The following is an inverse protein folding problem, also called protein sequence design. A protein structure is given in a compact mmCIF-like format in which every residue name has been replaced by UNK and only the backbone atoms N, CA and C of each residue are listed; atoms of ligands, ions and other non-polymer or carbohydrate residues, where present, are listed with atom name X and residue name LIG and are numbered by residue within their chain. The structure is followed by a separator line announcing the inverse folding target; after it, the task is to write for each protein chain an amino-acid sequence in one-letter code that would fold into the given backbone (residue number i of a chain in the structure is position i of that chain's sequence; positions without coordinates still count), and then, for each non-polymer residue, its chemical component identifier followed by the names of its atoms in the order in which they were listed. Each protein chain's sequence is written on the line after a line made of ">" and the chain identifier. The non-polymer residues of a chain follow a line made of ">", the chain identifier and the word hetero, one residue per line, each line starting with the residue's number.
data_IF_888563857997
#
_entry.id   IF_888563857997
#
_cell.length_a   1.000
_cell.length_b   1.000
_cell.length_c   1.000
_cell.angle_alpha   90.00
_cell.angle_beta   90.00
_cell.angle_gamma   90.00
#
_symmetry.space_group_name_H-M   'P 1'
#
loop_
_entity.id
_entity.type
_entity.pdbx_description
1 polymer ?
#
# COMPACT_ATOMS: atom_id res chain seq x y z
N UNK A 1 34.44 -14.84 -32.85
CA UNK A 1 33.77 -14.98 -31.32
C UNK A 1 32.75 -15.05 -31.41
N UNK A 2 32.04 -16.43 -31.06
CA UNK A 2 30.76 -17.41 -31.44
C UNK A 2 29.60 -16.52 -30.53
N UNK A 3 28.73 -15.86 -30.67
CA UNK A 3 27.81 -15.04 -30.30
C UNK A 3 27.05 -15.97 -29.24
N UNK A 4 26.77 -16.29 -28.33
CA UNK A 4 26.00 -16.84 -26.88
C UNK A 4 24.66 -16.21 -27.14
N UNK A 5 23.92 -17.78 -27.82
CA UNK A 5 22.59 -16.86 -28.00
C UNK A 5 21.74 -17.28 -25.91
N UNK A 6 21.37 -16.50 -25.60
CA UNK A 6 20.01 -17.22 -24.21
C UNK A 6 19.35 -17.15 -24.28
N UNK A 7 18.59 -18.30 -23.88
CA UNK A 7 16.72 -17.64 -24.26
C UNK A 7 16.25 -17.15 -22.66
N UNK A 8 15.27 -16.24 -22.72
CA UNK A 8 14.89 -15.74 -21.62
C UNK A 8 13.04 -16.26 -21.36
N UNK A 9 12.65 -16.66 -20.09
CA UNK A 9 11.39 -16.60 -20.34
C UNK A 9 10.86 -15.43 -20.09
N UNK A 10 9.41 -14.79 -20.69
CA UNK A 10 9.12 -13.54 -20.53
C UNK A 10 8.08 -13.47 -19.52
N UNK A 11 7.92 -14.42 -18.72
CA UNK A 11 7.08 -14.47 -17.80
C UNK A 11 7.45 -14.43 -16.26
N UNK A 12 9.03 -15.12 -16.36
CA UNK A 12 9.59 -15.46 -14.80
C UNK A 12 10.83 -14.92 -14.74
N UNK A 13 11.22 -14.40 -16.16
CA UNK A 13 12.81 -14.27 -16.57
C UNK A 13 13.86 -15.57 -16.03
N UNK A 14 13.37 -16.77 -16.31
CA UNK A 14 14.29 -17.80 -16.32
C UNK A 14 15.11 -17.85 -17.62
N UNK A 15 16.27 -18.34 -17.66
CA UNK A 15 17.24 -18.00 -18.38
C UNK A 15 18.12 -19.24 -18.71
N UNK A 16 17.54 -19.40 -19.82
CA UNK A 16 18.41 -21.31 -20.16
C UNK A 16 19.68 -21.18 -21.86
N UNK A 17 20.23 -21.89 -22.19
CA UNK A 17 21.24 -21.79 -23.48
C UNK A 17 20.76 -22.39 -24.26
N UNK A 18 19.74 -23.04 -24.16
CA UNK A 18 18.79 -23.42 -25.47
C UNK A 18 16.88 -23.29 -25.46
N UNK A 19 16.36 -23.06 -26.44
CA UNK A 19 14.52 -22.55 -26.38
C UNK A 19 14.31 -23.92 -25.93
N UNK A 20 13.25 -23.53 -24.44
CA UNK A 20 13.04 -24.79 -23.74
C UNK A 20 11.65 -24.72 -24.42
N UNK A 21 10.19 -25.21 -24.72
CA UNK A 21 9.45 -24.98 -25.04
C UNK A 21 8.27 -24.86 -23.88
N UNK A 22 8.94 -25.50 -22.64
CA UNK A 22 8.03 -24.90 -21.80
C UNK A 22 8.69 -24.49 -20.18
N UNK A 23 8.70 -23.55 -19.86
CA UNK A 23 9.33 -23.12 -18.63
C UNK A 23 9.85 -23.84 -17.94
N UNK A 24 11.13 -24.13 -17.01
CA UNK A 24 10.83 -24.92 -15.95
C UNK A 24 10.49 -24.35 -14.43
N UNK A 25 10.36 -23.38 -14.59
CA UNK A 25 10.22 -22.25 -13.03
C UNK A 25 8.75 -21.76 -13.25
N UNK A 26 8.33 -21.84 -14.15
CA UNK A 26 6.42 -20.85 -13.97
C UNK A 26 5.58 -21.85 -14.65
N UNK A 27 6.25 -22.95 -15.57
CA UNK A 27 5.59 -24.33 -16.48
C UNK A 27 4.70 -23.60 -17.48
N UNK A 28 4.86 -21.76 -17.85
CA UNK A 28 4.40 -21.97 -18.97
C UNK A 28 5.07 -21.91 -19.92
N UNK A 29 4.33 -22.12 -21.29
CA UNK A 29 4.62 -22.31 -22.60
C UNK A 29 4.70 -21.24 -23.60
N UNK A 30 5.66 -21.55 -24.49
CA UNK A 30 6.18 -21.14 -25.50
C UNK A 30 6.59 -19.09 -25.37
N UNK A 31 7.17 -19.16 -23.95
CA UNK A 31 6.76 -17.76 -23.27
C UNK A 31 8.41 -17.67 -22.86
N UNK A 32 9.35 -18.52 -23.82
CA UNK A 32 10.89 -18.14 -24.29
C UNK A 32 11.41 -17.55 -25.55
N UNK A 33 11.94 -15.77 -25.03
CA UNK A 33 12.36 -15.57 -26.02
C UNK A 33 14.00 -15.78 -26.43
N UNK A 34 14.35 -15.39 -27.65
CA UNK A 34 15.82 -15.73 -27.50
C UNK A 34 16.45 -13.87 -27.20
N UNK A 35 17.35 -13.43 -26.45
CA UNK A 35 18.20 -12.91 -26.07
C UNK A 35 19.69 -12.84 -26.64
N UNK A 36 19.90 -11.81 -27.21
CA UNK A 36 21.62 -12.26 -28.05
C UNK A 36 22.34 -11.47 -26.97
N UNK A 37 23.30 -12.07 -25.85
CA UNK A 37 24.33 -11.46 -25.34
C UNK A 37 25.37 -11.26 -26.22
N UNK A 38 25.70 -9.53 -26.44
CA UNK A 38 26.61 -9.04 -27.26
C UNK A 38 27.64 -8.85 -26.10
N UNK A 39 29.39 -9.77 -26.30
CA UNK A 39 30.14 -9.75 -25.92
C UNK A 39 31.00 -8.36 -26.04
N UNK A 40 30.67 -7.39 -25.03
CA UNK A 40 31.02 -5.69 -24.87
C UNK A 40 32.12 -5.56 -26.18
N UNK A 41 31.57 -5.19 -27.77
CA UNK A 41 32.91 -4.07 -28.04
C UNK A 41 31.88 -3.21 -28.70
N UNK A 42 31.91 -2.18 -28.30
CA UNK A 42 31.84 -0.68 -29.70
C UNK A 42 30.40 -0.38 -30.44
N UNK A 43 30.14 0.54 -30.18
CA UNK A 43 30.16 1.60 -31.11
C UNK A 43 29.96 3.46 -29.86
N UNK A 44 30.64 3.93 -30.59
CA UNK A 44 31.33 5.20 -29.82
C UNK A 44 30.46 6.12 -29.82
N UNK A 45 31.44 7.32 -28.76
CA UNK A 45 30.89 8.56 -28.52
C UNK A 45 29.63 8.59 -27.42
N UNK A 46 30.50 10.01 -26.70
CA UNK A 46 29.54 10.17 -25.34
C UNK A 46 29.42 9.33 -24.40
N UNK A 47 29.23 8.37 -24.60
CA UNK A 47 28.54 7.04 -23.90
C UNK A 47 29.34 6.12 -22.81
N UNK A 48 30.47 6.44 -22.96
CA UNK A 48 31.81 5.73 -22.35
C UNK A 48 32.33 6.24 -21.17
N UNK A 49 32.08 7.38 -20.75
CA UNK A 49 32.24 8.09 -20.29
C UNK A 49 31.28 8.62 -19.16
N UNK A 50 30.26 7.65 -19.30
CA UNK A 50 28.91 7.81 -18.15
C UNK A 50 29.09 6.55 -17.25
N UNK A 51 29.81 5.44 -18.20
CA UNK A 51 30.23 3.91 -17.53
C UNK A 51 31.21 3.78 -16.85
N UNK A 52 32.61 5.40 -16.85
CA UNK A 52 33.61 5.33 -16.26
C UNK A 52 33.60 5.94 -15.05
N UNK A 53 32.43 7.19 -14.37
CA UNK A 53 32.27 7.74 -13.72
C UNK A 53 31.47 6.90 -12.37
N UNK A 54 30.39 6.68 -12.82
CA UNK A 54 28.96 5.83 -12.18
C UNK A 54 29.76 4.56 -11.60
N UNK A 55 31.23 3.85 -12.47
CA UNK A 55 31.43 2.80 -11.88
C UNK A 55 32.95 3.13 -10.60
N UNK A 56 33.23 4.35 -10.45
CA UNK A 56 34.24 5.08 -9.57
C UNK A 56 33.71 5.17 -8.33
N UNK A 57 32.59 4.65 -7.64
CA UNK A 57 32.29 4.75 -6.43
C UNK A 57 33.18 3.44 -6.47
N UNK A 58 34.30 3.84 -5.02
CA UNK A 58 35.11 3.11 -4.62
C UNK A 58 34.34 2.33 -3.84
N UNK A 59 35.05 1.03 -3.78
CA UNK A 59 33.78 -0.25 -3.11
C UNK A 59 34.55 0.06 -1.86
N UNK A 60 33.08 0.28 -1.14
CA UNK A 60 32.82 0.19 0.71
C UNK A 60 34.22 -0.39 1.05
N UNK A 61 34.62 0.23 1.99
CA UNK A 61 35.64 -0.32 3.03
C UNK A 61 35.11 -1.46 3.70
N UNK A 62 35.58 -2.44 4.26
CA UNK A 62 34.79 -3.40 5.46
C UNK A 62 34.86 -2.33 6.32
N UNK A 63 33.58 -2.19 6.76
CA UNK A 63 33.56 -1.85 8.44
C UNK A 63 33.03 -2.73 9.11
N UNK A 64 33.38 -2.99 10.45
CA UNK A 64 33.23 -3.85 11.26
C UNK A 64 32.01 -3.21 11.82
N UNK A 65 30.88 -4.06 12.30
CA UNK A 65 29.84 -4.02 12.77
C UNK A 65 29.43 -3.17 14.43
N UNK A 66 30.79 -3.48 15.01
CA UNK A 66 31.17 -2.88 16.43
C UNK A 66 31.50 -1.93 16.42
N UNK A 67 31.96 -1.22 15.53
CA UNK A 67 32.61 0.20 15.25
C UNK A 67 31.12 0.83 15.61
N UNK A 68 31.17 1.53 16.87
CA UNK A 68 30.39 2.68 17.48
C UNK A 68 30.50 4.21 16.49
N UNK A 69 30.70 4.26 15.02
CA UNK A 69 30.04 5.64 13.99
C UNK A 69 28.53 6.07 14.59
N UNK A 70 28.76 6.43 16.06
CA UNK A 70 26.85 6.75 16.29
C UNK A 70 26.91 8.79 15.42
N UNK A 71 27.78 8.91 14.85
CA UNK A 71 27.62 9.86 13.55
C UNK A 71 27.12 9.40 12.39
N UNK A 72 27.26 8.32 11.99
CA UNK A 72 27.23 7.38 10.96
C UNK A 72 25.58 7.06 11.37
N UNK A 73 25.01 6.48 12.21
CA UNK A 73 23.67 6.37 12.82
C UNK A 73 22.61 7.62 12.60
N UNK A 74 23.16 8.89 13.38
CA UNK A 74 22.70 9.66 13.24
C UNK A 74 22.68 10.80 12.10
N UNK A 75 23.50 10.15 11.28
CA UNK A 75 23.13 11.26 9.87
C UNK A 75 22.62 10.80 8.66
N UNK A 76 22.48 9.33 9.08
CA UNK A 76 21.19 8.24 8.66
C UNK A 76 19.74 8.88 8.42
N UNK A 77 19.28 9.10 9.89
CA UNK A 77 18.28 9.80 10.36
C UNK A 77 18.25 11.02 10.01
N UNK A 78 19.53 12.27 9.86
CA UNK A 78 19.11 13.40 9.42
C UNK A 78 18.99 13.80 8.10
N UNK A 79 19.38 12.72 7.26
CA UNK A 79 19.63 12.69 5.55
C UNK A 79 17.81 12.78 5.03
N UNK A 80 16.47 12.33 5.72
CA UNK A 80 15.91 12.05 5.07
C UNK A 80 15.06 13.46 4.49
N UNK A 81 14.90 13.53 3.38
CA UNK A 81 13.97 14.60 2.36
C UNK A 81 12.61 14.26 2.82
N UNK A 82 11.95 15.06 3.43
CA UNK A 82 10.57 15.31 3.78
C UNK A 82 9.94 15.22 2.03
N UNK A 83 8.63 14.65 1.88
CA UNK A 83 7.98 14.37 0.58
C UNK A 83 6.57 15.83 0.76
N UNK A 84 6.44 16.44 2.20
CA UNK A 84 5.92 17.77 2.26
C UNK A 84 3.89 17.03 2.67
N UNK A 85 3.91 15.74 2.28
CA UNK A 85 2.83 14.71 2.51
C UNK A 85 2.94 13.94 3.96
N UNK A 86 2.87 14.16 4.81
CA UNK A 86 2.84 13.16 5.94
C UNK A 86 2.63 11.89 5.89
N UNK A 87 1.41 11.48 5.52
CA UNK A 87 0.71 10.26 5.16
C UNK A 87 2.18 9.26 4.33
N UNK A 88 2.63 10.44 3.26
CA UNK A 88 3.91 9.31 2.38
C UNK A 88 4.92 9.76 3.11
N UNK A 89 5.43 10.23 3.90
CA UNK A 89 6.22 10.60 5.02
C UNK A 89 6.32 9.55 6.07
N UNK A 90 4.89 9.16 6.13
CA UNK A 90 4.84 7.78 7.48
C UNK A 90 4.69 6.72 6.55
N UNK A 91 4.38 6.51 5.30
CA UNK A 91 4.43 5.01 4.75
C UNK A 91 6.06 5.05 4.49
N UNK A 92 6.75 5.79 4.27
CA UNK A 92 8.46 5.82 3.80
C UNK A 92 9.54 5.69 4.91
N UNK A 93 8.72 5.43 6.25
CA UNK A 93 9.21 5.68 7.71
C UNK A 93 9.73 6.89 7.99
N UNK A 94 9.74 7.71 7.71
CA UNK A 94 10.20 9.30 7.80
C UNK A 94 10.53 10.42 7.08
N UNK A 95 9.77 9.89 5.83
CA UNK A 95 10.40 10.51 4.29
C UNK A 95 11.40 9.71 3.84
N UNK A 96 11.76 10.51 2.76
CA UNK A 96 12.20 10.04 1.39
C UNK A 96 14.01 9.77 1.78
N UNK A 97 14.77 8.54 1.68
CA UNK A 97 16.25 8.37 1.94
C UNK A 97 16.54 8.46 0.72
N UNK A 98 17.77 9.46 0.87
CA UNK A 98 18.78 9.58 -0.09
C UNK A 98 19.30 8.34 -0.38
N UNK A 99 20.17 8.21 -1.67
CA UNK A 99 20.80 6.89 -1.98
C UNK A 99 19.96 5.55 -2.10
N UNK A 100 18.69 5.95 -2.44
CA UNK A 100 17.44 4.78 -2.50
C UNK A 100 17.04 4.66 -3.59
N UNK A 101 16.42 3.70 -3.80
CA UNK A 101 15.45 2.87 -4.67
C UNK A 101 13.70 2.32 -4.44
N UNK A 102 13.02 3.25 -4.70
CA UNK A 102 11.43 3.05 -4.44
C UNK A 102 10.96 2.81 -5.32
N UNK A 103 9.86 1.78 -5.31
CA UNK A 103 8.74 1.46 -6.61
C UNK A 103 7.55 1.70 -5.96
N UNK A 104 6.50 2.33 -6.31
CA UNK A 104 5.00 2.20 -6.57
C UNK A 104 4.11 1.85 -7.50
N UNK A 105 3.84 0.68 -7.35
CA UNK A 105 2.70 -0.09 -7.84
C UNK A 105 1.29 0.64 -8.10
N UNK A 106 0.42 0.18 -8.78
CA UNK A 106 -0.52 0.18 -9.13
C UNK A 106 -1.53 0.35 -10.46
N UNK A 107 -2.88 0.45 -10.07
CA UNK A 107 -3.83 0.09 -11.51
C UNK A 107 -3.32 1.78 -12.02
N UNK A 108 -3.89 1.56 -13.31
CA UNK A 108 -3.60 2.51 -14.20
C UNK A 108 -4.69 3.62 -13.95
N UNK A 109 -3.90 5.22 -13.86
CA UNK A 109 -4.96 6.06 -13.19
C UNK A 109 -5.77 5.85 -11.79
N UNK A 110 -4.61 5.03 -10.87
CA UNK A 110 -5.21 5.55 -9.44
C UNK A 110 -4.22 6.89 -8.83
N UNK A 111 -3.36 7.60 -9.73
CA UNK A 111 -3.27 8.42 -8.91
C UNK A 111 -1.41 8.49 -8.83
N UNK A 112 -0.91 7.37 -9.67
CA UNK A 112 0.75 7.55 -9.02
C UNK A 112 1.74 8.76 -9.58
N UNK A 113 1.04 9.32 -10.71
CA UNK A 113 1.69 9.89 -11.18
C UNK A 113 1.72 11.54 -10.61
N UNK A 114 0.42 11.45 -10.07
CA UNK A 114 -0.26 12.77 -9.61
C UNK A 114 0.31 13.04 -7.86
N UNK A 115 0.68 12.19 -7.05
CA UNK A 115 1.29 11.68 -5.84
C UNK A 115 2.96 12.00 -6.07
N UNK A 116 3.49 11.52 -7.01
CA UNK A 116 4.61 11.33 -7.27
C UNK A 116 5.02 13.51 -7.42
N UNK A 117 4.27 13.66 -8.74
CA UNK A 117 4.20 15.40 -8.67
C UNK A 117 3.65 16.29 -7.96
N UNK A 118 2.94 15.66 -6.58
CA UNK A 118 2.78 16.62 -5.61
C UNK A 118 4.04 16.48 -4.54
N UNK A 119 5.00 15.45 -4.97
CA UNK A 119 6.00 15.35 -3.75
C UNK A 119 7.12 16.51 -4.26
N UNK A 120 7.13 16.83 -5.61
CA UNK A 120 7.76 18.46 -6.07
C UNK A 120 7.26 19.65 -5.03
N UNK A 121 6.45 20.09 -4.62
CA UNK A 121 5.98 20.82 -3.62
C UNK A 121 6.74 20.89 -2.71
N UNK A 122 6.54 19.33 -2.06
CA UNK A 122 7.52 19.42 -0.46
C UNK A 122 8.63 19.24 -0.56
N UNK A 123 9.44 19.02 -1.86
CA UNK A 123 10.69 18.90 -1.72
C UNK A 123 11.37 20.82 -2.32
N UNK A 124 10.88 21.32 -2.74
CA UNK A 124 10.73 22.88 -2.61
C UNK A 124 10.22 23.42 -1.49
N UNK A 125 9.33 23.14 -0.87
CA UNK A 125 9.23 23.69 0.47
C UNK A 125 10.51 23.17 1.84
N UNK A 126 10.78 21.90 1.85
CA UNK A 126 11.72 21.32 2.42
C UNK A 126 13.10 22.26 2.44
N UNK A 127 13.71 22.41 1.45
CA UNK A 127 15.31 23.07 1.53
C UNK A 127 15.61 23.50 0.12
N UNK A 128 16.56 24.62 -0.15
CA UNK A 128 16.36 25.79 -1.30
C UNK A 128 17.68 24.63 -1.94
N UNK A 129 18.35 23.96 -1.80
CA UNK A 129 19.53 23.27 -2.56
C UNK A 129 18.93 21.95 -3.44
N UNK A 130 17.48 21.38 -2.75
CA UNK A 130 17.31 20.07 -3.36
C UNK A 130 16.70 20.74 -4.84
N UNK A 131 16.88 19.65 -5.78
CA UNK A 131 16.72 19.67 -7.49
C UNK A 131 15.71 18.21 -7.61
N UNK A 132 14.82 18.17 -8.19
CA UNK A 132 13.57 17.32 -8.50
C UNK A 132 14.47 16.83 -10.22
N UNK A 133 14.32 15.48 -10.58
CA UNK A 133 14.18 15.57 -12.11
C UNK A 133 12.84 14.76 -12.24
N UNK A 134 12.09 15.17 -13.27
CA UNK A 134 10.88 14.00 -13.74
C UNK A 134 10.57 13.90 -14.59
N UNK A 135 11.42 12.29 -15.07
CA UNK A 135 10.95 11.91 -16.41
C UNK A 135 10.38 10.68 -16.86
N UNK A 136 9.56 11.85 -17.74
CA UNK A 136 8.23 10.39 -18.49
C UNK A 136 8.49 10.01 -19.39
N UNK A 137 8.25 8.84 -19.64
CA UNK A 137 8.40 8.23 -21.33
C UNK A 137 6.78 7.52 -21.72
N UNK A 138 5.58 8.43 -20.65
CA UNK A 138 4.33 8.02 -21.69
C UNK A 138 4.03 9.51 -22.13
N UNK A 139 4.19 10.54 -20.80
CA UNK A 139 3.35 11.68 -21.08
C UNK A 139 4.42 12.64 -21.72
N UNK A 140 4.07 13.69 -22.23
CA UNK A 140 4.96 15.03 -22.61
C UNK A 140 4.68 15.99 -21.94
N UNK A 141 6.58 16.48 -22.12
CA UNK A 141 6.83 17.97 -20.86
C UNK A 141 5.62 19.06 -20.85
N UNK A 142 4.96 19.12 -22.18
CA UNK A 142 3.61 20.37 -22.29
C UNK A 142 2.41 19.16 -21.44
N UNK A 143 2.08 17.81 -21.47
CA UNK A 143 1.03 17.35 -20.41
C UNK A 143 1.35 17.17 -18.84
N UNK A 144 2.52 17.03 -18.47
CA UNK A 144 2.91 17.13 -17.06
C UNK A 144 3.16 18.52 -16.48
N UNK A 145 3.34 19.79 -17.37
CA UNK A 145 3.68 20.98 -17.11
C UNK A 145 1.89 21.46 -16.85
N UNK A 146 1.04 21.36 -17.61
CA UNK A 146 -0.27 21.27 -17.42
C UNK A 146 -0.92 20.87 -15.98
N UNK A 147 -0.64 19.85 -15.72
CA UNK A 147 -1.01 18.73 -14.71
C UNK A 147 -0.19 19.55 -13.25
N UNK A 148 0.82 20.00 -13.32
CA UNK A 148 1.87 20.59 -12.25
C UNK A 148 1.10 21.93 -11.55
N UNK A 149 0.63 22.55 -13.23
CA UNK A 149 -0.08 23.81 -12.35
C UNK A 149 -1.07 23.80 -11.59
N UNK A 150 -2.03 22.72 -12.54
CA UNK A 150 -3.37 22.46 -11.69
C UNK A 150 -3.44 22.59 -10.40
N UNK A 151 -2.02 21.48 -10.19
CA UNK A 151 -1.66 20.96 -8.59
C UNK A 151 -0.96 22.22 -7.95
N UNK A 152 -0.89 23.51 -8.34
CA UNK A 152 -0.40 24.64 -7.89
C UNK A 152 1.25 24.40 -7.46
N UNK A 153 2.00 23.34 -8.55
CA UNK A 153 3.42 23.39 -8.15
C UNK A 153 3.97 24.58 -9.01
N UNK A 154 5.08 25.44 -9.00
CA UNK A 154 5.90 26.39 -9.15
C UNK A 154 6.83 25.50 -9.69
N UNK A 155 7.96 25.32 -10.71
CA UNK A 155 9.19 24.73 -10.64
C UNK A 155 10.37 25.37 -9.81
N UNK A 156 10.41 26.83 -9.86
CA UNK A 156 11.42 27.59 -9.02
C UNK A 156 12.60 27.28 -9.56
N UNK A 157 13.07 27.03 -10.78
CA UNK A 157 14.18 26.82 -11.52
C UNK A 157 14.51 25.91 -10.26
N UNK A 158 14.15 24.47 -9.83
CA UNK A 158 14.47 23.59 -8.82
C UNK A 158 13.66 22.04 -9.41
N UNK A 159 12.49 22.57 -10.27
CA UNK A 159 11.97 21.27 -10.56
C UNK A 159 12.17 21.33 -12.46
N UNK A 160 12.71 20.12 -12.75
CA UNK A 160 13.09 19.82 -14.14
C UNK A 160 12.14 18.43 -14.75
N UNK A 161 11.56 18.81 -15.79
CA UNK A 161 10.42 18.13 -16.43
C UNK A 161 11.42 17.43 -18.00
N UNK A 162 11.87 16.16 -18.21
CA UNK A 162 12.10 15.82 -19.37
C UNK A 162 11.24 14.47 -20.18
N UNK A 163 11.05 14.26 -21.08
CA UNK A 163 10.32 13.56 -21.59
C UNK A 163 11.27 12.98 -22.60
N UNK A 164 11.76 11.27 -21.63
CA UNK A 164 12.82 10.84 -22.62
C UNK A 164 12.24 9.25 -22.54
N UNK A 165 12.35 8.32 -22.87
CA UNK A 165 12.28 6.58 -23.15
C UNK A 165 13.81 6.27 -22.81
N UNK A 166 15.13 6.63 -23.48
CA UNK A 166 16.63 6.11 -23.91
C UNK A 166 17.07 6.24 -22.51
N UNK A 167 17.67 5.22 -21.57
CA UNK A 167 18.08 5.33 -19.93
C UNK A 167 19.29 5.91 -20.04
N UNK A 168 20.14 5.74 -20.66
CA UNK A 168 21.47 6.74 -21.28
C UNK A 168 21.56 8.21 -21.24
N UNK A 169 20.32 8.74 -21.78
CA UNK A 169 19.61 10.23 -22.03
C UNK A 169 19.56 10.88 -20.34
N UNK A 170 18.65 9.63 -19.63
CA UNK A 170 18.69 9.88 -18.71
C UNK A 170 19.86 10.70 -18.02
N UNK A 171 20.86 9.26 -17.64
CA UNK A 171 21.91 9.01 -16.97
C UNK A 171 22.88 10.56 -16.84
N UNK A 172 22.61 11.25 -18.36
CA UNK A 172 23.42 12.12 -19.12
C UNK A 172 22.99 13.51 -18.04
N UNK A 173 21.06 13.51 -18.51
CA UNK A 173 20.65 14.36 -17.44
C UNK A 173 21.03 14.52 -15.70
N UNK A 174 21.26 13.62 -15.37
CA UNK A 174 21.28 13.33 -13.76
C UNK A 174 22.79 14.07 -13.96
N UNK A 175 23.59 13.61 -14.51
CA UNK A 175 25.18 13.99 -14.34
C UNK A 175 25.40 15.61 -14.50
N UNK A 176 24.72 16.43 -15.71
CA UNK A 176 24.64 17.76 -15.67
C UNK A 176 23.83 18.30 -14.20
N UNK A 177 22.36 18.26 -14.24
CA UNK A 177 21.48 18.72 -13.05
C UNK A 177 22.23 18.45 -12.03
N UNK A 178 22.63 17.28 -11.46
CA UNK A 178 23.04 16.55 -10.41
C UNK A 178 21.43 16.84 -9.07
N UNK A 179 20.20 15.90 -9.41
CA UNK A 179 19.08 15.96 -9.08
C UNK A 179 19.02 15.47 -7.29
N UNK A 180 18.74 15.65 -6.64
CA UNK A 180 18.11 14.99 -5.53
C UNK A 180 17.35 13.88 -5.22
N UNK A 181 16.52 14.34 -6.56
CA UNK A 181 15.39 13.13 -6.43
C UNK A 181 15.28 13.14 -8.18
N UNK A 182 15.38 11.68 -8.40
CA UNK A 182 14.55 11.54 -9.84
C UNK A 182 13.50 10.49 -9.71
N UNK A 183 12.41 10.98 -10.46
CA UNK A 183 11.20 10.46 -11.12
C UNK A 183 10.95 9.62 -12.58
N UNK A 184 11.17 8.33 -12.12
CA UNK A 184 10.63 7.85 -13.82
C UNK A 184 9.29 7.02 -13.77
N UNK A 185 8.63 7.61 -14.57
CA UNK A 185 7.37 7.80 -14.85
C UNK A 185 7.08 7.16 -16.30
N UNK A 186 7.00 5.54 -17.00
CA UNK A 186 7.16 4.54 -16.23
C UNK A 186 8.06 3.66 -16.47
N UNK A 187 8.12 2.67 -16.09
CA UNK A 187 8.88 1.23 -15.54
C UNK A 187 8.94 0.89 -17.26
N UNK A 188 7.86 0.66 -18.06
CA UNK A 188 7.45 -0.12 -19.07
C UNK A 188 8.26 0.66 -20.20
N UNK A 189 8.17 1.88 -19.98
CA UNK A 189 8.32 2.74 -21.34
C UNK A 189 10.14 3.04 -21.67
N UNK A 190 11.19 2.99 -20.25
CA UNK A 190 12.20 2.48 -20.71
C UNK A 190 12.83 1.47 -21.34
N UNK A 191 14.02 1.95 -21.58
CA UNK A 191 14.63 0.93 -23.02
C UNK A 191 16.28 1.60 -22.12
N UNK A 192 17.02 0.39 -22.38
CA UNK A 192 18.63 0.25 -22.24
C UNK A 192 19.00 -0.05 -23.60
N UNK A 193 19.81 0.62 -24.15
CA UNK A 193 20.26 0.57 -25.39
C UNK A 193 21.19 -0.97 -25.78
N UNK A 194 21.71 -1.55 -24.33
CA UNK A 194 22.68 -2.65 -24.02
C UNK A 194 21.83 -4.20 -24.23
N UNK A 195 21.05 -3.83 -24.02
CA UNK A 195 19.91 -4.96 -24.91
C UNK A 195 19.05 -4.92 -25.81
N UNK A 196 19.02 -6.26 -26.97
CA UNK A 196 17.77 -6.02 -28.02
C UNK A 196 17.40 -6.82 -27.48
N UNK A 197 16.24 -6.09 -27.14
CA UNK A 197 14.74 -6.83 -26.48
C UNK A 197 13.79 -5.23 -26.59
N UNK A 198 12.75 -5.96 -26.98
CA UNK A 198 11.47 -4.59 -27.11
C UNK A 198 11.33 -4.30 -25.20
N UNK A 199 11.34 -2.54 -25.14
CA UNK A 199 10.94 -1.91 -24.19
C UNK A 199 9.65 -2.53 -23.68
N UNK A 200 9.36 -2.70 -22.26
CA UNK A 200 8.69 -3.47 -21.56
C UNK A 200 8.91 -4.91 -21.35
N UNK A 201 9.55 -5.54 -21.93
CA UNK A 201 10.12 -6.98 -21.94
C UNK A 201 10.24 -7.19 -20.53
N UNK A 202 10.33 -8.07 -20.26
CA UNK A 202 10.92 -8.71 -18.68
C UNK A 202 12.47 -8.17 -18.50
N UNK A 203 12.93 -8.68 -19.89
CA UNK A 203 14.86 -8.64 -19.80
C UNK A 203 15.01 -7.16 -19.59
N UNK A 204 14.31 -6.15 -20.21
CA UNK A 204 14.75 -4.67 -20.46
C UNK A 204 13.98 -3.83 -19.13
N UNK A 205 12.61 -4.59 -18.50
CA UNK A 205 12.50 -4.08 -16.90
C UNK A 205 13.75 -4.53 -15.95
N UNK A 206 14.44 -5.20 -15.92
CA UNK A 206 15.22 -6.31 -15.02
C UNK A 206 16.46 -5.20 -15.17
N UNK A 207 16.63 -4.97 -16.45
CA UNK A 207 18.31 -4.16 -16.77
C UNK A 207 18.07 -2.55 -16.21
N UNK A 208 16.84 -2.18 -16.66
CA UNK A 208 16.89 -0.63 -16.55
C UNK A 208 16.37 -0.76 -14.94
N UNK A 209 16.10 -1.08 -14.05
CA UNK A 209 16.24 -1.47 -12.35
C UNK A 209 17.10 -1.48 -11.85
N UNK A 210 18.11 -2.89 -12.42
CA UNK A 210 19.62 -3.04 -11.74
C UNK A 210 20.36 -1.61 -12.42
N UNK A 211 20.28 -1.23 -13.08
CA UNK A 211 20.95 0.07 -13.53
C UNK A 211 20.79 1.22 -12.72
N UNK A 212 19.23 1.44 -12.50
CA UNK A 212 18.71 2.70 -11.43
C UNK A 212 19.12 2.47 -10.38
N UNK A 213 19.20 1.56 -9.44
CA UNK A 213 19.58 1.07 -7.92
C UNK A 213 21.05 1.38 -8.16
N UNK A 214 21.96 1.12 -9.48
CA UNK A 214 23.58 1.75 -9.26
C UNK A 214 23.43 3.14 -9.23
N UNK A 215 22.65 3.44 -10.02
CA UNK A 215 22.44 5.21 -9.82
C UNK A 215 22.09 5.60 -8.93
N UNK A 216 21.40 5.29 -8.12
CA UNK A 216 20.93 5.66 -6.88
C UNK A 216 21.69 5.96 -5.33
N UNK A 217 22.78 4.58 -5.71
CA UNK A 217 24.00 4.28 -4.80
C UNK A 217 24.97 5.21 -4.93
N UNK A 218 25.56 5.27 -6.04
CA UNK A 218 26.57 6.11 -6.53
C UNK A 218 26.31 7.39 -6.74
N UNK A 219 25.26 8.23 -7.32
CA UNK A 219 25.37 9.22 -7.55
C UNK A 219 24.72 10.12 -6.24
N UNK A 220 24.04 9.19 -5.40
CA UNK A 220 23.29 9.31 -3.76
C UNK A 220 22.15 10.24 -3.91
N UNK A 221 21.31 9.55 -4.79
CA UNK A 221 19.91 10.56 -4.94
C UNK A 221 18.74 9.44 -4.83
N UNK A 222 17.41 9.97 -4.02
CA UNK A 222 16.58 8.95 -4.15
C UNK A 222 15.87 8.97 -5.24
N UNK A 223 15.69 7.87 -6.33
CA UNK A 223 15.36 7.11 -6.85
C UNK A 223 13.37 6.53 -7.25
N UNK A 224 13.15 7.34 -7.89
CA UNK A 224 11.62 6.84 -7.97
C UNK A 224 11.12 5.86 -9.06
N UNK A 225 10.49 5.28 -8.99
CA UNK A 225 10.00 4.30 -10.16
C UNK A 225 8.63 4.09 -10.33
N UNK A 226 7.26 4.93 -11.15
CA UNK A 226 6.52 4.02 -11.08
C UNK A 226 6.24 2.72 -12.14
N UNK A 227 5.58 1.74 -11.15
CA UNK A 227 4.95 1.05 -12.33
C UNK A 227 3.91 0.37 -12.09
N UNK A 228 3.01 0.25 -13.30
CA UNK A 228 1.62 -0.35 -13.85
C UNK A 228 1.50 -1.78 -13.47
N UNK A 229 0.26 -1.91 -12.81
CA UNK A 229 -0.20 -2.83 -12.69
C UNK A 229 -1.09 -3.48 -13.78
N UNK A 230 -1.02 -4.78 -14.29
CA UNK A 230 -1.94 -4.79 -15.50
C UNK A 230 -2.91 -5.62 -14.80
N UNK A 231 -4.16 -5.79 -15.46
CA UNK A 231 -5.37 -6.88 -14.73
C UNK A 231 -4.65 -8.15 -14.73
N UNK A 232 -4.31 -8.59 -15.32
CA UNK A 232 -4.42 -10.19 -15.49
C UNK A 232 -2.57 -10.55 -14.90
N UNK A 233 -2.01 -9.63 -14.07
CA UNK A 233 -0.93 -9.99 -13.18
C UNK A 233 0.02 -10.56 -14.06
N UNK A 234 0.51 -10.48 -15.20
CA UNK A 234 1.11 -11.36 -15.95
C UNK A 234 1.89 -10.48 -17.28
N UNK A 235 2.24 -9.36 -17.15
CA UNK A 235 3.00 -8.87 -18.14
C UNK A 235 3.58 -7.57 -17.65
N UNK A 236 4.85 -8.65 -17.35
CA UNK A 236 6.55 -7.42 -16.82
C UNK A 236 5.98 -6.91 -15.75
N UNK A 237 5.07 -6.55 -14.61
CA UNK A 237 4.44 -5.68 -13.89
C UNK A 237 5.38 -5.47 -12.50
N UNK A 238 5.22 -4.42 -11.87
CA UNK A 238 6.45 -4.06 -10.77
C UNK A 238 6.85 -5.14 -9.93
N UNK A 239 5.98 -6.46 -9.93
CA UNK A 239 6.43 -7.73 -9.17
C UNK A 239 7.66 -8.53 -9.62
N UNK A 240 7.90 -7.97 -10.82
CA UNK A 240 9.21 -8.64 -11.43
C UNK A 240 10.64 -7.87 -10.83
N UNK A 241 10.53 -6.51 -10.26
CA UNK A 241 11.92 -5.69 -9.66
C UNK A 241 11.64 -5.51 -8.60
N UNK A 242 10.42 -6.02 -7.43
CA UNK A 242 10.24 -5.74 -6.29
C UNK A 242 11.57 -5.91 -5.15
N UNK A 243 11.94 -7.72 -5.91
CA UNK A 243 13.27 -7.57 -4.70
C UNK A 243 14.41 -7.29 -5.07
N UNK A 244 15.04 -5.95 -6.36
CA UNK A 244 15.80 -5.77 -6.78
C UNK A 244 15.42 -4.09 -6.11
N UNK A 245 14.48 -3.11 -5.76
CA UNK A 245 14.67 -1.99 -5.01
C UNK A 245 14.54 -2.05 -3.82
N UNK A 246 14.90 -1.22 -2.64
CA UNK A 246 14.83 -0.86 -1.49
C UNK A 246 13.28 -0.68 -0.75
N UNK A 247 12.43 0.12 -1.39
CA UNK A 247 10.90 0.36 -0.65
C UNK A 247 10.33 -0.39 -2.03
N UNK A 248 9.33 -0.57 -1.51
CA UNK A 248 8.15 -1.29 -2.48
C UNK A 248 6.42 -0.60 -2.10
N UNK A 249 6.16 0.25 -2.91
CA UNK A 249 4.66 0.73 -2.24
C UNK A 249 4.07 0.18 -3.29
N UNK A 250 2.87 -0.27 -2.60
CA UNK A 250 1.23 -0.17 -3.55
C UNK A 250 0.07 0.87 -3.42
N UNK A 251 -0.10 1.52 -4.97
CA UNK A 251 -1.30 2.44 -4.08
C UNK A 251 -2.77 2.10 -4.93
N UNK A 252 -3.38 1.49 -3.93
CA UNK A 252 -4.53 0.74 -4.62
C UNK A 252 -6.05 1.86 -4.11
N UNK A 253 -7.36 1.53 -4.74
CA UNK A 253 -8.27 2.09 -4.66
C UNK A 253 -9.34 1.49 -5.68
N UNK A 254 -10.41 1.37 -5.19
CA UNK A 254 -11.67 1.14 -5.70
C UNK A 254 -12.71 1.84 -6.73
N UNK A 255 -12.88 1.99 -7.67
CA UNK A 255 -13.44 3.00 -8.40
C UNK A 255 -14.95 3.39 -7.27
N UNK A 256 -15.47 2.40 -6.52
CA UNK A 256 -16.78 2.68 -5.84
C UNK A 256 -16.10 3.40 -3.85
N UNK A 257 -14.63 2.93 -3.91
CA UNK A 257 -14.32 3.44 -2.93
C UNK A 257 -13.95 5.42 -3.12
N UNK A 258 -14.25 6.55 -2.75
CA UNK A 258 -13.48 8.09 -2.64
C UNK A 258 -12.16 7.66 -2.44
N UNK A 259 -11.57 6.88 -1.59
CA UNK A 259 -10.36 6.62 -0.57
C UNK A 259 -9.31 5.75 -1.23
N UNK A 260 -8.08 6.31 -1.66
CA UNK A 260 -7.11 5.50 -2.48
C UNK A 260 -5.91 5.10 -1.24
N UNK A 261 -5.64 3.79 -0.65
CA UNK A 261 -4.47 3.47 0.44
C UNK A 261 -3.05 2.91 -0.16
N UNK A 262 -2.18 3.70 0.02
CA UNK A 262 -1.05 3.45 -0.68
C UNK A 262 -0.27 2.59 1.12
N UNK A 263 -0.24 1.47 0.63
CA UNK A 263 0.44 0.40 0.74
C UNK A 263 1.85 0.18 0.68
N UNK A 264 2.08 -0.25 2.43
CA UNK A 264 3.69 -0.52 2.07
C UNK A 264 4.41 -2.16 2.09
N UNK A 265 4.48 -2.76 1.43
CA UNK A 265 4.79 -4.09 1.18
C UNK A 265 6.41 -4.13 1.07
N UNK A 266 7.50 -3.99 1.31
CA UNK A 266 8.76 -3.87 0.89
C UNK A 266 9.42 -2.34 1.58
N UNK A 267 9.98 -2.28 2.65
CA UNK A 267 10.60 -0.79 3.20
C UNK A 267 11.76 -1.39 4.11
N UNK A 268 13.53 -1.30 3.48
CA UNK A 268 14.41 -1.65 4.25
C UNK A 268 14.60 -0.11 5.26
N UNK A 269 13.74 0.80 5.60
CA UNK A 269 14.18 2.07 5.91
C UNK A 269 13.03 2.44 6.56
N UNK A 270 11.90 1.41 6.80
CA UNK A 270 10.98 1.49 8.49
C UNK A 270 10.11 0.79 7.93
N UNK A 271 8.86 0.90 8.77
CA UNK A 271 8.15 -0.46 8.99
C UNK A 271 7.03 -0.83 7.46
N UNK A 272 7.06 -2.28 7.42
CA UNK A 272 5.91 -2.73 6.40
C UNK A 272 4.47 -2.54 6.83
N UNK A 273 3.94 -2.15 8.00
CA UNK A 273 2.66 -2.06 8.32
C UNK A 273 2.13 -1.03 8.10
N UNK A 274 3.16 0.06 7.78
CA UNK A 274 2.60 1.38 7.61
C UNK A 274 1.56 1.60 6.26
N UNK A 275 0.20 2.75 6.47
CA UNK A 275 -0.71 2.64 5.30
C UNK A 275 -1.01 4.54 5.46
N UNK A 276 -0.61 4.79 4.19
CA UNK A 276 -1.00 5.79 3.50
C UNK A 276 -2.25 6.04 2.89
N UNK A 277 -3.55 6.83 3.91
CA UNK A 277 -4.71 7.28 3.16
C UNK A 277 -4.78 8.39 2.61
N UNK A 278 -5.33 8.13 1.34
CA UNK A 278 -5.67 9.38 0.40
C UNK A 278 -6.78 9.58 -0.25
N UNK A 279 -7.49 11.22 -1.02
CA UNK A 279 -8.71 11.05 -1.08
C UNK A 279 -8.59 11.79 -2.53
N UNK A 280 -8.86 11.52 -3.70
CA UNK A 280 -8.40 12.01 -5.01
C UNK A 280 -9.49 13.37 -5.21
N UNK A 281 -9.23 14.45 -5.24
CA UNK A 281 -9.70 15.76 -5.74
C UNK A 281 -9.58 16.43 -6.82
N UNK A 282 -10.68 18.19 -7.50
CA UNK A 282 -10.19 18.26 -8.30
C UNK A 282 -8.97 19.21 -8.59
N UNK A 283 -8.17 18.99 -7.42
CA UNK A 283 -6.88 19.82 -7.20
C UNK A 283 -6.18 18.95 -7.06
N UNK A 284 -6.10 17.68 -7.02
CA UNK A 284 -4.94 16.51 -6.89
C UNK A 284 -5.30 15.23 -5.82
N UNK A 285 -4.70 14.92 -5.07
CA UNK A 285 -4.17 13.79 -3.79
C UNK A 285 -4.17 14.69 -2.87
N UNK A 286 -5.50 14.63 -1.66
CA UNK A 286 -5.37 15.36 -0.41
C UNK A 286 -5.49 14.44 0.35
N UNK A 287 -4.45 14.11 1.18
CA UNK A 287 -4.28 13.46 2.72
C UNK A 287 -5.26 13.47 3.84
N UNK A 288 -5.64 12.10 4.19
CA UNK A 288 -6.64 11.56 4.73
C UNK A 288 -6.21 11.29 6.21
N UNK A 289 -5.75 11.67 7.08
CA UNK A 289 -4.97 11.65 8.17
C UNK A 289 -5.95 10.71 9.41
N UNK A 290 -7.18 11.13 9.60
CA UNK A 290 -8.23 10.38 10.18
C UNK A 290 -9.00 9.66 9.16
N UNK A 291 -9.14 8.72 8.47
CA UNK A 291 -9.71 8.24 7.47
C UNK A 291 -11.18 7.09 8.18
N UNK A 292 -11.06 7.38 9.32
CA UNK A 292 -11.82 6.45 10.46
C UNK A 292 -13.21 7.82 10.52
N UNK A 293 -12.75 8.76 10.55
CA UNK A 293 -13.89 10.05 10.82
C UNK A 293 -14.88 10.22 9.39
N UNK A 294 -14.42 9.14 8.66
CA UNK A 294 -15.01 9.05 7.24
C UNK A 294 -16.25 8.14 6.89
N UNK A 295 -15.72 7.11 7.64
CA UNK A 295 -16.76 6.38 8.13
C UNK A 295 -17.44 6.05 8.94
N UNK A 296 -17.03 6.72 10.15
CA UNK A 296 -18.54 6.46 11.01
C UNK A 296 -19.63 8.06 10.56
N UNK A 297 -21.02 7.14 10.71
CA UNK A 297 -22.13 8.13 9.75
C UNK A 297 -22.42 8.88 11.13
N UNK A 298 -23.19 10.17 10.65
CA UNK A 298 -23.23 10.71 11.73
C UNK A 298 -23.42 10.60 13.27
N UNK A 299 -22.18 11.15 13.82
CA UNK A 299 -22.02 10.77 15.55
C UNK A 299 -22.75 11.62 15.73
N UNK A 300 -23.48 10.47 16.51
CA UNK A 300 -24.50 11.28 17.77
C UNK A 300 -25.94 10.32 17.97
N UNK A 301 -26.62 9.69 16.73
CA UNK A 301 -27.59 9.07 16.42
C UNK A 301 -27.30 7.31 17.25
N UNK A 302 -28.18 6.85 17.89
CA UNK A 302 -27.94 5.27 18.60
C UNK A 302 -28.95 4.84 17.31
N UNK A 303 -28.98 4.13 16.64
CA UNK A 303 -29.66 3.45 15.40
C UNK A 303 -30.01 1.75 15.71
N UNK A 304 -30.93 1.26 16.02
CA UNK A 304 -30.90 -0.21 15.99
C UNK A 304 -30.30 -0.80 14.44
N UNK A 305 -29.23 -2.10 14.54
CA UNK A 305 -28.65 -2.32 13.72
C UNK A 305 -27.33 -1.79 13.21
N UNK A 306 -27.21 -0.80 14.05
CA UNK A 306 -25.46 -0.17 13.72
C UNK A 306 -24.37 -0.83 14.48
N UNK A 307 -23.01 -1.14 14.46
CA UNK A 307 -22.22 -1.39 15.64
C UNK A 307 -20.62 -0.58 14.40
N UNK A 308 -20.00 -0.39 15.63
CA UNK A 308 -18.42 0.28 14.95
C UNK A 308 -17.42 -0.87 15.16
N UNK A 309 -16.72 -1.21 14.13
CA UNK A 309 -15.44 -2.31 14.97
C UNK A 309 -14.69 -1.41 14.41
N UNK A 310 -13.03 -1.98 14.85
CA UNK A 310 -11.77 -1.84 14.57
C UNK A 310 -11.41 -2.98 13.98
N UNK A 311 -10.93 -2.22 12.55
CA UNK A 311 -10.62 -3.77 11.48
C UNK A 311 -8.89 -2.91 11.23
N UNK A 312 -7.76 -3.97 11.14
CA UNK A 312 -6.42 -3.66 10.88
C UNK A 312 -6.28 -3.71 9.55
N UNK A 313 -5.98 -2.92 9.13
CA UNK A 313 -5.22 -2.26 7.17
C UNK A 313 -3.74 -2.47 7.39
N UNK A 314 -3.11 -3.50 7.70
CA UNK A 314 -1.48 -3.61 8.08
C UNK A 314 -1.67 -3.23 9.01
N UNK A 315 -0.65 -2.26 9.79
CA UNK A 315 -0.58 -1.97 11.64
C UNK A 315 -1.85 -1.15 11.89
N UNK A 316 -2.41 -0.54 10.68
CA UNK A 316 -3.12 0.50 11.01
C UNK A 316 -4.88 0.31 11.36
N UNK A 317 -4.89 0.62 12.64
CA UNK A 317 -6.47 0.46 12.74
C UNK A 317 -7.79 1.24 12.25
N UNK A 318 -8.35 0.58 11.15
CA UNK A 318 -9.65 1.72 10.87
C UNK A 318 -11.04 1.37 11.57
N UNK A 319 -11.46 2.14 12.26
CA UNK A 319 -12.85 1.98 12.74
C UNK A 319 -13.47 2.06 11.59
N UNK A 320 -14.64 1.58 11.24
CA UNK A 320 -15.44 0.64 10.64
C UNK A 320 -16.91 0.93 10.90
N UNK A 321 -18.16 1.23 10.49
CA UNK A 321 -19.52 1.52 10.80
C UNK A 321 -19.97 -0.06 9.99
N UNK A 322 -20.42 -0.95 10.28
CA UNK A 322 -21.58 -2.15 10.41
C UNK A 322 -22.86 -2.11 10.65
N UNK A 323 -23.76 -2.46 9.54
CA UNK A 323 -24.95 -1.84 9.82
C UNK A 323 -25.70 -3.39 9.36
N UNK A 324 -26.45 -3.87 10.23
CA UNK A 324 -27.32 -5.38 9.76
C UNK A 324 -29.33 -4.60 9.38
N UNK A 325 -29.65 -5.36 8.71
CA UNK A 325 -31.49 -5.06 8.98
C UNK A 325 -31.85 -6.26 8.95
N UNK A 326 -32.68 -6.86 10.07
CA UNK A 326 -33.13 -8.06 10.36
C UNK A 326 -34.78 -7.86 10.10
N UNK A 327 -35.06 -8.46 8.90
CA UNK A 327 -36.56 -8.23 8.78
C UNK A 327 -37.34 -10.20 8.10
N UNK A 328 -38.96 -9.82 8.69
CA UNK A 328 -39.21 -11.00 8.09
C UNK A 328 -39.34 -11.20 7.12
N UNK A 329 -39.61 -12.79 6.64
CA UNK A 329 -39.27 -13.25 5.30
C UNK A 329 -40.32 -13.67 5.02
N UNK A 330 -41.09 -13.38 3.80
CA UNK A 330 -42.01 -14.10 3.08
C UNK A 330 -41.72 -15.46 2.76
N UNK A 331 -40.12 -15.39 2.36
CA UNK A 331 -39.87 -16.67 2.00
C UNK A 331 -39.43 -17.99 2.45
N UNK A 332 -39.52 -19.30 2.00
CA UNK A 332 -39.58 -20.95 2.69
C UNK A 332 -38.05 -20.46 2.98
N UNK A 333 -36.70 -19.84 2.67
CA UNK A 333 -35.61 -20.07 2.50
C UNK A 333 -35.34 -18.56 2.84
N UNK A 334 -35.29 -17.94 3.94
CA UNK A 334 -34.38 -16.51 3.87
C UNK A 334 -33.35 -16.28 3.64
N UNK A 335 -33.22 -14.64 2.84
CA UNK A 335 -32.09 -14.42 2.36
C UNK A 335 -31.04 -14.07 3.77
N UNK A 336 -29.82 -14.14 3.31
CA UNK A 336 -28.44 -13.68 4.00
C UNK A 336 -27.63 -13.24 3.01
N UNK A 337 -27.72 -11.71 3.14
CA UNK A 337 -26.91 -11.03 2.07
C UNK A 337 -25.84 -10.29 2.90
N UNK A 338 -24.82 -10.28 2.22
CA UNK A 338 -23.66 -9.78 3.06
C UNK A 338 -22.91 -8.31 1.53
N UNK A 339 -22.18 -7.15 2.12
CA UNK A 339 -22.08 -6.31 1.43
C UNK A 339 -20.45 -5.49 2.12
N UNK A 340 -19.02 -6.32 1.80
CA UNK A 340 -17.92 -6.00 2.61
C UNK A 340 -17.73 -6.75 3.53
N UNK A 341 -18.23 -8.00 3.66
CA UNK A 341 -17.40 -9.27 4.37
C UNK A 341 -18.18 -10.39 3.59
N UNK A 342 -17.49 -11.26 4.05
CA UNK A 342 -18.58 -12.53 3.31
C UNK A 342 -19.30 -13.35 3.70
N UNK A 343 -20.28 -13.68 2.98
CA UNK A 343 -21.69 -13.83 3.28
C UNK A 343 -21.73 -15.41 3.96
N UNK A 344 -21.03 -16.13 3.49
CA UNK A 344 -20.89 -17.31 4.50
C UNK A 344 -20.31 -17.20 6.62
N UNK A 345 -19.80 -16.77 6.44
CA UNK A 345 -19.41 -15.67 7.38
C UNK A 345 -20.36 -15.08 8.19
N UNK A 346 -21.41 -14.45 7.45
CA UNK A 346 -21.95 -13.46 8.49
C UNK A 346 -23.33 -15.05 8.66
N UNK A 347 -23.52 -16.07 7.88
CA UNK A 347 -24.50 -16.82 8.30
C UNK A 347 -24.28 -18.14 8.99
N UNK A 348 -22.91 -17.97 9.45
CA UNK A 348 -22.19 -18.46 10.94
C UNK A 348 -22.91 -17.66 12.04
N UNK A 349 -22.05 -16.44 11.91
CA UNK A 349 -22.82 -15.59 13.00
C UNK A 349 -24.09 -15.94 13.24
N UNK A 350 -24.99 -15.96 12.23
CA UNK A 350 -26.48 -16.03 12.55
C UNK A 350 -26.84 -17.13 13.11
N UNK A 351 -26.50 -18.24 12.77
CA UNK A 351 -26.39 -19.67 13.71
C UNK A 351 -25.98 -19.64 14.98
N UNK A 352 -24.75 -18.95 15.57
CA UNK A 352 -24.18 -18.60 16.76
C UNK A 352 -25.33 -17.91 17.27
N UNK A 353 -25.67 -16.48 16.87
CA UNK A 353 -26.66 -16.07 17.60
C UNK A 353 -28.04 -16.35 18.23
N UNK A 354 -28.16 -17.34 16.77
CA UNK A 354 -29.86 -18.03 17.06
C UNK A 354 -29.73 -19.32 18.24
N UNK A 355 -28.33 -20.19 18.32
CA UNK A 355 -28.04 -20.55 18.87
C UNK A 355 -27.69 -20.28 20.83
N UNK A 356 -27.03 -19.21 20.20
CA UNK A 356 -26.32 -18.72 21.82
C UNK A 356 -26.94 -17.43 22.66
N UNK A 357 -27.35 -16.83 21.92
CA UNK A 357 -27.95 -15.83 21.70
C UNK A 357 -29.39 -15.56 22.22
N UNK A 358 -29.89 -16.42 21.99
CA UNK A 358 -31.42 -16.48 22.34
C UNK A 358 -32.22 -15.81 21.44
N UNK A 359 -32.31 -15.28 20.69
CA UNK A 359 -32.82 -14.76 19.13
C UNK A 359 -33.28 -15.62 17.81
N UNK A 360 -34.61 -16.02 18.00
CA UNK A 360 -34.50 -17.25 16.78
C UNK A 360 -34.83 -16.38 15.11
N UNK A 361 -33.76 -16.86 14.36
CA UNK A 361 -33.95 -15.89 12.94
C UNK A 361 -34.01 -16.98 11.78
N UNK A 362 -35.15 -17.86 12.60
CA UNK A 362 -35.51 -19.42 11.23
C UNK A 362 -36.38 -18.64 9.67
N UNK A 363 -37.07 -17.32 10.38
CA UNK A 363 -38.16 -16.51 9.75
C UNK A 363 -37.37 -14.85 9.09
N UNK A 364 -36.11 -14.55 9.28
CA UNK A 364 -35.99 -13.30 9.21
C UNK A 364 -34.85 -13.48 7.83
N UNK A 365 -35.17 -12.49 7.07
CA UNK A 365 -34.14 -12.04 6.03
C UNK A 365 -33.05 -11.24 7.26
N UNK A 366 -31.98 -11.52 6.84
CA UNK A 366 -30.31 -10.46 7.17
C UNK A 366 -29.38 -9.76 5.99
N UNK A 367 -29.81 -8.82 6.01
CA UNK A 367 -28.75 -8.01 5.45
C UNK A 367 -27.86 -7.29 6.23
N UNK A 368 -26.73 -7.29 5.42
CA UNK A 368 -25.28 -6.88 5.87
C UNK A 368 -24.81 -6.11 4.98
N UNK A 369 -24.40 -5.02 5.83
CA UNK A 369 -23.68 -4.19 5.08
C UNK A 369 -22.03 -2.86 5.81
N UNK A 370 -21.07 -3.09 5.13
CA UNK A 370 -20.25 -2.46 5.60
C UNK A 370 -20.38 -1.05 4.89
N UNK A 371 -20.26 -0.43 6.03
CA UNK A 371 -20.44 1.17 5.43
C UNK A 371 -19.14 2.06 4.93
N UNK A 372 -19.00 2.97 4.29
CA UNK A 372 -17.54 3.29 3.55
C UNK A 372 -17.06 2.67 2.75
N UNK A 373 -17.80 1.17 2.50
CA UNK A 373 -17.33 0.03 0.85
C UNK A 373 -15.77 -0.61 1.30
N UNK A 374 -15.50 -0.72 2.47
CA UNK A 374 -14.69 -1.28 3.28
C UNK A 374 -15.42 -2.48 2.99
N UNK A 375 -13.91 -3.83 3.45
CA UNK A 375 -13.88 -4.68 2.92
C UNK A 375 -13.29 -5.37 4.56
N UNK A 376 -14.19 -5.83 5.26
CA UNK A 376 -13.68 -6.78 6.26
C UNK A 376 -13.42 -8.08 6.48
N UNK A 377 -12.39 -8.22 6.50
CA UNK A 377 -11.81 -9.69 6.41
C UNK A 377 -10.80 -10.39 7.29
N UNK A 378 -11.08 -9.60 8.28
CA UNK A 378 -10.05 -10.69 9.71
C UNK A 378 -11.12 -10.86 10.93
N UNK A 379 -11.27 -11.60 11.56
CA UNK A 379 -11.80 -11.88 13.09
C UNK A 379 -12.18 -11.55 14.10
N UNK A 380 -11.25 -10.11 14.27
CA UNK A 380 -11.65 -9.08 15.28
C UNK A 380 -12.77 -8.75 14.82
N UNK A 381 -13.64 -8.51 13.69
CA UNK A 381 -14.84 -7.93 13.14
C UNK A 381 -16.22 -8.48 13.84
N UNK A 382 -15.92 -9.82 14.06
CA UNK A 382 -17.05 -10.99 14.44
C UNK A 382 -17.80 -10.38 14.99
N UNK A 383 -17.59 -10.03 16.26
CA UNK A 383 -18.31 -9.46 17.26
C UNK A 383 -18.89 -8.06 17.13
N UNK A 384 -18.88 -7.27 16.20
CA UNK A 384 -19.58 -5.88 15.61
C UNK A 384 -20.55 -6.31 14.93
N UNK A 385 -20.14 -7.48 13.72
CA UNK A 385 -20.93 -8.09 13.26
C UNK A 385 -22.08 -8.79 13.71
N UNK A 386 -21.86 -9.24 14.61
CA UNK A 386 -23.13 -10.25 15.69
C UNK A 386 -23.65 -9.28 16.39
N UNK A 387 -23.07 -8.20 16.65
CA UNK A 387 -23.52 -7.15 17.65
C UNK A 387 -24.81 -6.15 16.68
N UNK A 388 -24.43 -5.91 15.38
CA UNK A 388 -25.26 -5.31 14.41
C UNK A 388 -26.76 -6.13 14.30
N UNK A 389 -26.58 -7.13 13.83
CA UNK A 389 -27.79 -8.52 13.34
C UNK A 389 -28.25 -8.18 14.94
N UNK A 390 -27.84 -8.66 16.03
CA UNK A 390 -28.34 -9.09 17.39
C UNK A 390 -29.57 -7.73 17.45
N UNK A 391 -29.08 -6.55 17.36
CA UNK A 391 -29.62 -4.87 17.75
C UNK A 391 -30.52 -4.92 16.44
N UNK A 392 -30.14 -5.47 15.76
CA UNK A 392 -31.45 -5.43 14.75
C UNK A 392 -32.52 -5.96 14.71
N UNK A 393 -32.44 -7.31 15.12
CA UNK A 393 -33.40 -8.02 15.64
C UNK A 393 -34.14 -8.04 16.81
N UNK A 394 -33.55 -7.30 18.00
CA UNK A 394 -33.97 -6.77 19.21
C UNK A 394 -34.67 -5.74 18.84
N UNK A 395 -34.25 -4.94 18.34
CA UNK A 395 -34.50 -3.70 17.73
C UNK A 395 -34.52 -2.50 18.71
N UNK A 396 -33.51 -2.76 19.07
CA UNK A 396 -32.50 -2.05 20.54
C UNK A 396 -30.92 -1.35 20.05
N UNK A 397 -30.62 -0.20 20.51
CA UNK A 397 -29.52 0.51 20.08
C UNK A 397 -29.05 0.64 20.81
N UNK A 398 -27.23 0.22 20.94
CA UNK A 398 -26.11 0.56 21.27
C UNK A 398 -25.74 1.97 21.68
N UNK A 399 -25.47 2.21 22.70
CA UNK A 399 -25.18 3.41 23.38
C UNK A 399 -23.95 4.07 21.87
N UNK A 400 -24.01 5.45 22.09
CA UNK A 400 -23.02 6.13 20.96
C UNK A 400 -21.57 6.08 21.77
N UNK A 401 -20.44 5.86 21.04
CA UNK A 401 -19.32 5.51 21.49
C UNK A 401 -19.04 4.47 21.69
N UNK A 402 -19.53 3.44 21.29
CA UNK A 402 -19.19 2.45 22.07
C UNK A 402 -18.57 1.39 20.69
N UNK A 403 -17.43 0.81 20.58
CA UNK A 403 -16.68 -0.07 19.48
C UNK A 403 -16.64 -1.63 20.26
N UNK A 404 -16.84 -2.22 19.21
CA UNK A 404 -16.86 -3.97 19.39
C UNK A 404 -15.30 -4.47 18.37
N UNK A 405 -14.77 -5.43 19.79
CA UNK A 405 -13.54 -5.85 19.22
C UNK A 405 -13.27 -7.15 19.70
N UNK A 406 -13.51 -8.20 18.65
CA UNK A 406 -13.33 -9.89 18.91
C UNK A 406 -14.26 -10.74 18.02
N UNK A 407 -13.08 -12.07 18.12
CA UNK A 407 -13.41 -13.15 16.97
C UNK A 407 -14.67 -13.91 17.87
N UNK A 408 -15.66 -14.38 16.84
CA UNK A 408 -16.87 -14.88 17.74
C UNK A 408 -16.54 -16.58 17.20
N UNK A 409 -16.47 -17.45 18.55
CA UNK A 409 -15.62 -18.54 18.02
C UNK A 409 -17.91 -19.52 18.25
N UNK A 410 -17.26 -21.01 17.34
CA UNK A 410 -19.03 -21.82 16.84
C UNK A 410 -19.27 -21.61 18.67
N UNK A 411 -18.90 -22.03 19.51
CA UNK A 411 -19.31 -22.11 20.77
C UNK A 411 -20.18 -21.05 21.45
N UNK A 412 -19.99 -19.96 20.67
CA UNK A 412 -20.57 -18.35 21.19
C UNK A 412 -19.39 -17.86 22.50
N UNK A 413 -18.48 -18.46 22.33
CA UNK A 413 -17.43 -17.76 23.03
C UNK A 413 -16.54 -16.48 22.18
N UNK A 414 -16.33 -15.48 22.84
CA UNK A 414 -15.49 -14.41 22.50
C UNK A 414 -13.99 -14.84 22.81
N UNK A 415 -13.38 -14.77 21.79
CA UNK A 415 -11.82 -15.04 21.45
C UNK A 415 -11.17 -13.62 21.43
N UNK A 416 -9.77 -13.74 21.66
CA UNK A 416 -9.15 -12.88 21.34
C UNK A 416 -7.91 -12.42 20.13
N UNK A 417 -7.85 -11.63 19.99
CA UNK A 417 -7.40 -10.86 18.59
C UNK A 417 -5.93 -10.07 18.32
N UNK A 418 -5.56 -9.75 17.48
CA UNK A 418 -3.91 -9.10 17.34
C UNK A 418 -4.19 -8.10 17.90
N UNK A 419 -3.23 -7.24 18.25
CA UNK A 419 -3.45 -5.51 18.29
C UNK A 419 -4.03 -4.67 18.46
N UNK A 420 -4.52 -5.99 19.78
CA UNK A 420 -5.64 -4.93 20.70
C UNK A 420 -5.59 -3.90 21.30
N UNK A 421 -4.26 -3.41 21.92
CA UNK A 421 -3.79 -2.58 22.38
C UNK A 421 -4.15 -0.85 21.04
N UNK A 422 -3.54 -1.64 19.67
CA UNK A 422 -3.65 -0.44 18.66
C UNK A 422 -5.02 0.17 18.85
N UNK A 423 -6.13 -1.16 18.26
CA UNK A 423 -7.35 -0.91 18.22
C UNK A 423 -7.91 0.22 19.17
N UNK A 424 -7.77 -0.62 20.80
CA UNK A 424 -8.07 0.93 21.70
C UNK A 424 -7.39 2.23 21.81
N UNK A 425 -6.28 2.49 20.86
CA UNK A 425 -5.74 3.83 21.40
C UNK A 425 -6.32 4.32 19.88
N UNK A 426 -6.67 4.03 18.64
CA UNK A 426 -7.12 4.31 17.75
C UNK A 426 -8.70 4.80 18.01
N UNK A 427 -9.54 3.60 18.36
CA UNK A 427 -10.67 4.23 19.01
C UNK A 427 -11.09 4.87 20.06
N UNK A 428 -10.09 5.48 20.65
CA UNK A 428 -9.97 6.51 21.99
C UNK A 428 -9.40 7.87 21.28
N UNK A 429 -8.46 7.71 20.13
CA UNK A 429 -8.03 9.44 19.50
C UNK A 429 -9.28 9.64 18.54
N UNK A 430 -10.14 8.53 18.19
CA UNK A 430 -11.60 8.83 17.87
C UNK A 430 -12.51 10.04 18.48
N UNK A 431 -12.08 9.42 19.57
CA UNK A 431 -13.31 9.68 20.81
C UNK A 431 -14.59 9.31 21.05
N UNK A 432 -13.89 7.57 20.76
CA UNK A 432 -14.66 6.30 21.68
C UNK A 432 -14.78 6.39 23.33
N UNK A 433 -15.78 5.61 23.57
CA UNK A 433 -15.77 6.09 25.36
C UNK A 433 -15.55 4.76 26.20
N UNK A 434 -15.75 3.81 25.12
CA UNK A 434 -16.18 2.53 25.72
C UNK A 434 -15.85 1.32 24.35
N UNK A 435 -14.70 0.33 25.03
CA UNK A 435 -14.65 -0.70 24.23
C UNK A 435 -15.06 -2.07 24.52
N UNK A 436 -15.94 -2.74 23.81
CA UNK A 436 -16.32 -3.93 24.04
C UNK A 436 -15.18 -4.99 23.77
N UNK A 437 -14.40 -5.91 24.24
CA UNK A 437 -13.79 -6.91 24.16
C UNK A 437 -13.30 -8.53 24.80
N UNK A 438 -12.90 -9.20 24.29
CA UNK A 438 -12.66 -10.45 24.85
C UNK A 438 -12.20 -10.58 26.19
N UNK A 439 -12.82 -10.92 27.17
CA UNK A 439 -11.55 -11.05 28.65
C UNK A 439 -10.12 -11.20 28.29
N UNK A 440 -9.90 -10.62 28.95
CA UNK A 440 -7.82 -10.64 29.01
C UNK A 440 -7.82 -11.31 30.16
N UNK A 441 -6.86 -12.29 29.50
CA UNK A 441 -6.19 -13.25 30.81
C UNK A 441 -5.55 -13.16 31.70
N UNK A 442 -5.24 -13.68 32.52
CA UNK A 442 -4.43 -13.20 33.89
C UNK A 442 -3.68 -13.14 33.70
N UNK A 443 -2.77 -11.84 33.99
CA UNK A 443 -1.37 -11.26 33.90
C UNK A 443 -1.44 -10.57 32.13
N UNK A 444 -2.49 -10.15 31.39
CA UNK A 444 -2.38 -9.55 30.49
C UNK A 444 -3.08 -7.96 30.62
N UNK A 445 -2.08 -7.07 30.61
CA UNK A 445 -2.53 -5.79 30.94
C UNK A 445 -2.92 -5.27 29.56
N UNK A 446 -3.83 -4.24 29.19
CA UNK A 446 -3.51 -4.00 28.17
C UNK A 446 -4.02 -1.94 28.47
N UNK A 447 -3.17 -1.63 27.46
CA UNK A 447 -3.18 0.04 27.84
C UNK A 447 -4.57 0.53 27.49
N UNK A 448 -5.56 0.64 27.88
CA UNK A 448 -7.26 1.22 27.99
C UNK A 448 -6.75 2.93 27.75
N UNK A 449 -5.68 3.34 28.20
CA UNK A 449 -6.01 4.90 28.23
C UNK A 449 -6.60 5.54 29.01
N UNK A 450 -7.31 5.52 29.41
CA UNK A 450 -8.91 6.13 30.16
C UNK A 450 -10.30 5.79 29.09
N UNK A 451 -9.91 4.91 28.05
CA UNK A 451 -11.52 4.43 27.75
C UNK A 451 -12.01 3.05 28.77
N UNK A 452 -13.20 3.07 28.33
CA UNK A 452 -13.47 2.10 29.29
C UNK A 452 -14.02 0.82 28.70
N UNK A 453 -13.30 -0.25 29.45
CA UNK A 453 -13.25 -1.80 28.83
C UNK A 453 -14.35 -2.16 29.35
N UNK A 454 -14.98 -3.04 28.28
CA UNK A 454 -16.15 -4.05 28.68
C UNK A 454 -15.99 -5.62 28.54
N UNK A 455 -15.46 -6.40 29.31
CA UNK A 455 -15.02 -7.65 29.07
C UNK A 455 -16.65 -8.69 28.59
N UNK A 456 -16.51 -9.03 27.69
CA UNK A 456 -17.15 -9.96 27.00
C UNK A 456 -17.53 -11.75 26.40
N UNK A 457 -17.33 -12.16 27.34
CA UNK A 457 -17.13 -13.65 27.18
C UNK A 457 -17.66 -14.55 26.27
N UNK A 458 -18.75 -14.04 26.48
CA UNK A 458 -19.79 -14.92 25.33
C UNK A 458 -20.91 -13.76 24.69
N UNK A 459 -21.60 -14.07 23.41
CA UNK A 459 -22.46 -13.15 22.53
C UNK A 459 -23.42 -13.53 23.69
N UNK A 460 -23.98 -14.31 24.58
CA UNK A 460 -25.37 -14.52 24.66
C UNK A 460 -25.20 -12.93 25.63
N UNK A 461 -24.12 -12.63 26.60
CA UNK A 461 -24.17 -11.21 27.27
C UNK A 461 -24.09 -10.08 26.05
N UNK A 462 -24.45 -10.01 24.96
CA UNK A 462 -24.92 -8.79 23.72
C UNK A 462 -25.88 -8.37 24.88
N UNK A 463 -27.16 -8.70 25.27
CA UNK A 463 -28.63 -8.22 25.34
C UNK A 463 -27.64 -7.59 27.19
N UNK A 464 -27.18 -7.74 27.66
CA UNK A 464 -26.66 -7.14 29.02
C UNK A 464 -25.67 -6.13 29.04
N UNK A 465 -25.40 -5.26 27.85
CA UNK A 465 -24.43 -4.53 27.46
C UNK A 465 -25.92 -3.14 27.08
N UNK A 466 -26.87 -3.49 27.26
CA UNK A 466 -28.18 -2.05 27.57
C UNK A 466 -28.41 -2.05 28.93
N UNK A 467 -27.83 -1.02 29.47
CA UNK A 467 -28.16 -0.87 30.89
C UNK A 467 -29.52 -0.97 31.56
#
# INVERSE_FOLDING_TARGET
>A
MKIKTQYSCQNCGHASSKWLGRCPTCGEWNKFVEERTDDASQSGGSLASVREEFRTAKASAWVDLDMEDDEAAASFKGRRITTGMAELDRVLGGGMVPDSFTLIGGDPGIGKSTLLLQTAKGILGARNDLKLLYVSGEESVGQIRSRAKRLGISGEGRVFLAAETQLERVFSAVKELRPSVLVMDSLQTFSSGYLESAPGSVGQVREVAARLMMLAKTAGLAVWLVGHVTKDGSIAGPRTVEHMVDTVLYFEGDDAQSYRLLRTVKNRFGSTRELGVFEMRGEGLREVPNPSSLFLSERGKSVPGTAVTASLEGSRPLLAEVQALVSQSPLSMPRRTAVGMDSNRIALLVAILDKHAGVSFEKTDVYFNVAGGLRLSEPACDLAAAAAIWSSAADRAFPPGVVFVGEVGLTGEIRRVSQLEARVQEARRLGFKTVVMPPLGRGAECDLGGIEALQLASVAALGDLFG
#
